data_IF_520996638426
#
_entry.id   IF_520996638426
#
_cell.length_a   1.000
_cell.length_b   1.000
_cell.length_c   1.000
_cell.angle_alpha   90.00
_cell.angle_beta   90.00
_cell.angle_gamma   90.00
#
_symmetry.space_group_name_H-M   'P 1'
#
loop_
_entity.id
_entity.type
_entity.pdbx_description
1 polymer ?
#
# COMPACT_ATOMS: atom_id res chain seq x y z
N UNK A 1 -24.61 27.48 -63.09
CA UNK A 1 -25.36 28.19 -62.52
C UNK A 1 -25.24 27.42 -60.64
N UNK A 2 -24.74 27.52 -60.03
CA UNK A 2 -24.97 26.89 -58.68
C UNK A 2 -24.97 25.03 -58.20
N UNK A 3 -24.19 24.38 -57.63
CA UNK A 3 -23.40 25.30 -56.45
C UNK A 3 -22.08 24.13 -55.88
N UNK A 4 -21.61 24.39 -55.06
CA UNK A 4 -20.35 23.58 -54.43
C UNK A 4 -20.91 22.66 -53.35
N UNK A 5 -20.61 21.58 -52.95
CA UNK A 5 -20.43 20.69 -51.46
C UNK A 5 -19.73 19.26 -51.98
N UNK A 6 -19.29 18.99 -51.49
CA UNK A 6 -18.27 18.92 -50.46
C UNK A 6 -16.77 18.57 -50.31
N UNK A 7 -15.83 19.27 -50.03
CA UNK A 7 -14.78 19.23 -49.26
C UNK A 7 -14.27 18.63 -47.88
N UNK A 8 -13.65 18.27 -47.81
CA UNK A 8 -12.80 17.19 -46.35
C UNK A 8 -14.01 16.73 -45.19
N UNK A 9 -14.23 15.52 -45.34
CA UNK A 9 -14.54 14.74 -44.61
C UNK A 9 -13.20 13.68 -43.47
N UNK A 10 -11.66 14.53 -43.10
CA UNK A 10 -10.88 13.57 -42.80
C UNK A 10 -10.26 14.48 -41.48
N UNK A 11 -10.89 14.51 -40.67
CA UNK A 11 -11.00 15.33 -39.42
C UNK A 11 -11.78 15.52 -37.97
N UNK A 12 -11.83 14.24 -37.11
CA UNK A 12 -12.19 14.63 -35.85
C UNK A 12 -12.56 13.14 -35.45
N UNK A 13 -11.19 12.23 -35.18
CA UNK A 13 -11.48 11.31 -34.35
C UNK A 13 -10.16 11.25 -33.73
N UNK A 14 -9.70 12.88 -32.51
CA UNK A 14 -8.99 12.88 -31.64
C UNK A 14 -10.47 13.16 -30.22
N UNK A 15 -10.58 11.53 -29.87
CA UNK A 15 -11.30 11.28 -28.75
C UNK A 15 -10.28 12.08 -27.82
N UNK A 16 -10.49 13.22 -26.96
CA UNK A 16 -10.16 13.87 -25.45
C UNK A 16 -10.03 12.46 -24.96
N UNK A 17 -8.64 12.09 -24.77
CA UNK A 17 -8.19 11.60 -23.32
C UNK A 17 -8.53 12.40 -22.35
N UNK A 18 -8.89 12.35 -21.32
CA UNK A 18 -9.23 12.62 -20.30
C UNK A 18 -8.02 12.45 -19.62
N UNK A 19 -7.16 13.34 -19.48
CA UNK A 19 -6.28 13.14 -18.37
C UNK A 19 -5.95 12.51 -17.15
N UNK A 20 -5.68 11.62 -17.23
CA UNK A 20 -5.57 10.27 -16.35
C UNK A 20 -5.30 11.15 -14.23
N UNK A 21 -6.34 10.90 -13.67
CA UNK A 21 -6.19 11.90 -12.83
C UNK A 21 -4.68 11.21 -11.82
N UNK A 22 -3.99 12.69 -11.85
CA UNK A 22 -2.55 12.94 -11.14
C UNK A 22 -2.67 12.31 -10.25
N UNK A 23 -1.54 10.98 -10.27
CA UNK A 23 -1.47 10.01 -8.95
C UNK A 23 -0.74 11.01 -7.73
N UNK A 24 -1.91 11.69 -7.01
CA UNK A 24 -1.33 12.61 -5.89
C UNK A 24 -0.92 11.48 -4.50
N UNK A 25 0.53 11.51 -4.81
CA UNK A 25 1.54 10.88 -4.03
C UNK A 25 1.06 11.06 -2.59
N UNK A 26 0.46 10.87 -1.56
CA UNK A 26 -0.08 11.40 -0.92
C UNK A 26 1.42 11.10 0.36
N UNK A 27 2.24 11.71 0.96
CA UNK A 27 3.56 11.49 1.54
C UNK A 27 3.07 10.58 2.61
N UNK A 28 3.79 9.16 2.81
CA UNK A 28 3.53 8.84 3.78
C UNK A 28 3.91 9.61 5.63
N UNK A 29 2.82 9.53 6.87
CA UNK A 29 4.27 10.28 7.58
C UNK A 29 5.16 9.58 8.46
N UNK A 30 6.50 9.65 8.71
CA UNK A 30 7.08 9.19 9.02
C UNK A 30 7.47 9.15 10.59
N UNK A 31 7.63 7.94 11.18
CA UNK A 31 6.93 8.25 12.72
C UNK A 31 8.52 7.66 13.29
N UNK A 32 9.48 8.22 14.19
CA UNK A 32 10.86 7.90 14.57
C UNK A 32 10.72 8.22 16.16
N UNK A 33 11.81 7.66 16.91
CA UNK A 33 11.46 8.01 18.40
C UNK A 33 10.98 9.06 19.18
N UNK A 34 11.26 10.36 18.48
CA UNK A 34 10.95 11.76 18.87
C UNK A 34 9.62 11.88 18.81
N UNK A 35 8.72 11.58 17.58
CA UNK A 35 7.25 11.89 17.70
C UNK A 35 6.64 10.59 17.60
N UNK A 36 6.49 9.60 18.30
CA UNK A 36 6.13 8.16 18.16
C UNK A 36 4.70 8.89 19.35
N UNK A 37 5.16 9.23 20.23
CA UNK A 37 3.63 9.52 21.17
C UNK A 37 2.95 10.29 20.54
N UNK A 38 3.24 10.94 19.55
CA UNK A 38 2.37 12.24 18.98
C UNK A 38 1.73 11.21 18.11
N UNK A 39 2.45 10.71 17.36
CA UNK A 39 1.81 9.71 16.07
C UNK A 39 1.33 9.08 16.29
N UNK A 40 1.50 8.31 17.58
CA UNK A 40 0.01 7.64 18.08
C UNK A 40 -0.84 7.79 18.72
N UNK A 41 -0.98 9.13 19.35
CA UNK A 41 -2.09 9.63 19.36
C UNK A 41 -3.24 9.44 18.33
N UNK A 42 -2.25 10.77 17.54
CA UNK A 42 -2.94 11.18 16.22
C UNK A 42 -3.70 9.58 15.41
N UNK A 43 -2.85 8.28 15.64
CA UNK A 43 -3.73 7.42 15.10
C UNK A 43 -4.55 6.47 15.98
N UNK A 44 -4.87 6.91 16.80
CA UNK A 44 -5.73 6.56 17.74
C UNK A 44 -7.32 7.03 17.36
N UNK A 45 -7.47 8.19 17.33
CA UNK A 45 -8.25 9.14 16.59
C UNK A 45 -8.43 8.80 14.84
N UNK A 46 -7.12 9.21 14.68
CA UNK A 46 -7.55 8.45 13.14
C UNK A 46 -8.54 7.12 12.67
N UNK A 47 -8.37 6.05 13.62
CA UNK A 47 -8.72 4.29 13.93
C UNK A 47 -9.99 4.35 14.48
N UNK A 48 -11.01 5.53 15.19
CA UNK A 48 -11.82 5.74 15.28
C UNK A 48 -12.91 5.71 13.88
N UNK A 49 -12.86 6.20 12.92
CA UNK A 49 -13.66 6.82 11.69
C UNK A 49 -12.46 5.53 10.80
N UNK A 50 -11.60 4.87 10.41
CA UNK A 50 -10.96 4.62 9.33
C UNK A 50 -10.52 3.69 9.98
N UNK A 51 -11.49 2.36 10.02
CA UNK A 51 -11.23 1.20 11.21
C UNK A 51 -10.62 -0.21 10.04
N UNK A 52 -10.38 0.27 9.20
CA UNK A 52 -9.72 -1.18 8.03
C UNK A 52 -8.32 -0.64 8.11
N UNK A 53 -7.02 -1.56 8.32
CA UNK A 53 -6.09 -1.41 9.02
C UNK A 53 -5.13 -2.40 7.91
N UNK A 54 -4.66 -2.20 7.07
CA UNK A 54 -3.34 -2.95 6.29
C UNK A 54 -2.17 -2.50 6.97
N UNK A 55 -1.25 -3.71 7.15
CA UNK A 55 -0.03 -3.67 8.05
C UNK A 55 1.14 -4.46 6.80
N UNK A 56 2.14 -3.41 6.97
CA UNK A 56 3.36 -4.41 6.38
C UNK A 56 4.61 -4.39 7.27
N UNK A 57 5.34 -5.19 7.12
CA UNK A 57 6.53 -5.01 8.20
C UNK A 57 7.00 -5.93 7.68
N UNK A 58 8.22 -4.98 7.33
CA UNK A 58 9.86 -5.15 6.90
C UNK A 58 10.83 -5.99 7.93
N UNK A 59 11.33 -7.22 7.01
CA UNK A 59 11.93 -7.73 8.16
C UNK A 59 13.59 -7.67 7.44
N UNK A 60 14.36 -8.26 7.89
CA UNK A 60 15.61 -8.84 7.28
C UNK A 60 15.08 -10.15 7.02
N UNK A 61 15.09 -10.13 5.79
CA UNK A 61 14.65 -11.78 5.18
C UNK A 61 15.14 -12.91 5.75
N UNK A 62 14.80 -14.30 5.28
CA UNK A 62 15.65 -15.17 5.59
C UNK A 62 17.47 -15.50 5.91
N UNK A 63 17.42 -15.48 7.44
CA UNK A 63 18.25 -15.39 8.06
C UNK A 63 19.13 -16.91 8.37
N UNK A 64 17.94 -17.44 8.14
CA UNK A 64 18.54 -19.12 8.81
C UNK A 64 17.49 -20.00 8.61
N UNK A 65 17.80 -21.40 8.75
CA UNK A 65 16.57 -22.49 8.61
C UNK A 65 16.72 -23.12 9.72
N UNK A 66 15.30 -23.55 10.08
CA UNK A 66 15.41 -24.61 11.35
C UNK A 66 15.81 -25.71 11.11
N UNK A 67 16.44 -26.44 11.92
CA UNK A 67 16.74 -27.99 11.49
C UNK A 67 16.01 -29.13 12.75
N UNK A 68 15.30 -29.86 12.20
CA UNK A 68 14.84 -30.71 12.88
C UNK A 68 13.61 -32.03 11.83
N UNK A 69 13.46 -33.20 12.68
CA UNK A 69 11.64 -33.30 11.87
C UNK A 69 11.13 -33.10 11.44
N UNK A 70 10.42 -32.21 10.43
CA UNK A 70 9.18 -31.74 10.14
C UNK A 70 8.05 -32.86 9.89
N UNK A 71 6.90 -32.83 10.14
CA UNK A 71 5.86 -33.81 9.66
C UNK A 71 4.90 -33.62 8.74
N UNK A 72 5.41 -32.48 8.21
CA UNK A 72 4.61 -32.19 6.64
C UNK A 72 5.23 -30.23 6.67
N UNK A 73 4.81 -30.58 5.41
CA UNK A 73 5.53 -28.87 4.97
C UNK A 73 4.67 -27.43 5.39
N UNK A 74 3.81 -28.01 6.19
CA UNK A 74 2.98 -26.98 6.84
C UNK A 74 3.60 -26.29 8.04
N UNK A 75 4.11 -27.40 8.61
CA UNK A 75 4.93 -27.47 9.95
C UNK A 75 6.75 -26.79 9.59
N UNK A 76 7.13 -26.86 8.60
CA UNK A 76 8.33 -26.86 7.77
C UNK A 76 8.55 -25.09 7.64
N UNK A 77 7.31 -24.50 6.93
CA UNK A 77 6.86 -23.44 6.62
C UNK A 77 6.92 -22.49 7.87
N UNK A 78 5.86 -23.03 8.79
CA UNK A 78 5.65 -22.27 10.15
C UNK A 78 7.15 -21.86 10.89
N UNK A 79 8.00 -23.56 11.05
CA UNK A 79 9.40 -23.02 11.54
C UNK A 79 10.18 -22.24 10.70
N UNK A 80 10.00 -22.61 9.64
CA UNK A 80 10.73 -21.35 8.96
C UNK A 80 10.28 -19.84 9.18
N UNK A 81 9.10 -19.37 9.49
CA UNK A 81 8.69 -18.14 9.69
C UNK A 81 9.57 -17.72 11.18
N UNK A 82 9.09 -18.60 11.81
CA UNK A 82 9.18 -18.64 13.58
C UNK A 82 10.54 -18.66 13.56
N UNK A 83 11.61 -18.99 13.16
CA UNK A 83 12.97 -19.29 13.27
C UNK A 83 13.75 -18.05 12.99
N UNK A 84 13.19 -17.10 12.08
CA UNK A 84 13.46 -16.14 11.24
C UNK A 84 12.92 -15.03 11.79
N UNK A 85 11.36 -14.69 12.25
CA UNK A 85 11.19 -13.92 13.34
C UNK A 85 11.40 -13.92 14.49
N UNK A 86 12.38 -14.98 14.83
CA UNK A 86 12.36 -14.73 16.42
C UNK A 86 14.12 -14.11 16.72
N UNK A 87 14.74 -14.28 15.59
CA UNK A 87 16.22 -14.42 15.10
C UNK A 87 16.27 -12.61 14.85
N UNK A 88 15.39 -12.43 13.91
CA UNK A 88 15.58 -10.98 13.57
C UNK A 88 14.54 -9.61 14.38
N UNK A 89 14.91 -7.72 13.79
CA UNK A 89 14.21 -7.52 14.30
C UNK A 89 13.83 -6.73 13.26
N UNK A 90 12.31 -6.40 13.40
CA UNK A 90 11.88 -5.06 12.37
C UNK A 90 12.54 -4.27 11.74
N UNK A 91 12.64 -4.09 10.70
CA UNK A 91 13.09 -2.35 10.53
C UNK A 91 11.97 -1.35 10.00
N UNK A 92 10.96 -1.65 9.54
CA UNK A 92 10.22 -1.18 9.66
C UNK A 92 8.64 -1.40 9.42
N UNK A 93 7.78 -0.83 10.35
CA UNK A 93 5.96 -1.21 10.16
C UNK A 93 5.22 0.05 9.68
N UNK A 94 4.54 -0.71 8.81
CA UNK A 94 3.70 0.45 7.54
C UNK A 94 2.64 0.01 8.37
N UNK A 95 1.65 1.19 8.07
CA UNK A 95 0.44 1.12 8.38
C UNK A 95 -0.67 1.78 7.54
N UNK A 96 -1.42 1.24 7.26
CA UNK A 96 -2.79 2.39 6.24
C UNK A 96 -3.91 1.86 6.67
N UNK A 97 -4.30 2.87 6.96
CA UNK A 97 -5.79 2.83 7.45
C UNK A 97 -6.65 3.49 6.48
N UNK A 98 -7.71 3.12 6.30
CA UNK A 98 -9.10 3.68 5.70
C UNK A 98 -10.63 3.03 6.19
N UNK A 99 -11.47 3.81 5.66
CA UNK A 99 -12.76 3.90 5.59
C UNK A 99 -13.46 1.85 4.95
N UNK A 100 -14.55 1.59 4.98
CA UNK A 100 -15.19 0.42 4.52
C UNK A 100 -15.41 0.63 2.51
N UNK A 101 -15.24 1.92 2.30
CA UNK A 101 -15.24 2.58 1.31
C UNK A 101 -13.53 2.58 0.44
N UNK A 102 -12.21 2.40 1.56
CA UNK A 102 -11.24 1.82 0.75
C UNK A 102 -10.71 3.70 0.65
N UNK A 103 -11.93 4.97 1.31
CA UNK A 103 -11.35 6.19 1.78
C UNK A 103 -10.36 6.12 2.48
N UNK A 104 -9.23 7.09 2.52
CA UNK A 104 -7.98 7.27 3.51
C UNK A 104 -7.88 8.64 4.15
N UNK A 105 -7.68 8.88 5.33
CA UNK A 105 -7.34 9.96 5.60
C UNK A 105 -6.57 10.85 5.29
N UNK A 106 -7.19 11.93 4.95
CA UNK A 106 -6.68 13.43 4.30
C UNK A 106 -5.86 13.76 5.02
N UNK A 107 -4.17 13.98 5.14
CA UNK A 107 -3.38 14.83 5.10
C UNK A 107 -3.89 16.24 5.31
#
# INVERSE_FOLDING_TARGET
MMNHKAAEAHGAHHARRSAAPKRQFIAAQEVWAHNLEEEMINLRDIAEVYQHITIEVLLPKVVASPTGPFGDYVEYNYSMLRCNVDLTKALQIILTLSDSKGNRPKA
#
